data_IF_457981646697
#
_entry.id   IF_457981646697
#
_cell.length_a   1.000
_cell.length_b   1.000
_cell.length_c   1.000
_cell.angle_alpha   90.00
_cell.angle_beta   90.00
_cell.angle_gamma   90.00
#
_symmetry.space_group_name_H-M   'P 1'
#
loop_
_entity.id
_entity.type
_entity.pdbx_description
1 polymer ?
#
# COMPACT_ATOMS: atom_id res chain seq x y z
N UNK A 1 14.51 -10.58 6.43
CA UNK A 1 14.51 -10.46 4.72
C UNK A 1 14.20 -10.03 4.13
N UNK A 2 14.74 -9.90 3.07
CA UNK A 2 13.45 -8.77 2.28
C UNK A 2 12.60 -9.60 1.89
N UNK A 3 11.01 -9.69 1.56
CA UNK A 3 10.10 -9.34 0.71
C UNK A 3 10.41 -10.43 -0.94
N UNK A 4 10.04 -11.31 -1.27
CA UNK A 4 10.65 -11.64 -2.72
C UNK A 4 8.75 -12.08 -3.55
N UNK A 5 9.15 -11.93 -4.65
CA UNK A 5 7.98 -13.21 -6.08
C UNK A 5 8.12 -14.60 -5.20
N UNK A 6 7.09 -15.32 -4.74
CA UNK A 6 7.11 -16.58 -4.24
C UNK A 6 6.53 -16.93 -2.91
N UNK A 7 7.04 -15.31 -1.93
CA UNK A 7 7.09 -15.68 -0.51
C UNK A 7 5.33 -15.46 -0.46
N UNK A 8 5.22 -15.80 0.73
CA UNK A 8 3.69 -15.66 1.58
C UNK A 8 4.09 -14.33 2.40
N UNK A 9 3.47 -13.30 2.17
CA UNK A 9 2.98 -12.25 3.54
C UNK A 9 3.23 -12.35 4.80
N UNK A 10 3.89 -12.04 5.64
CA UNK A 10 3.73 -12.37 7.00
C UNK A 10 2.52 -11.46 7.41
N UNK A 11 2.35 -12.40 8.68
CA UNK A 11 0.84 -12.01 9.28
C UNK A 11 0.97 -10.59 10.10
N UNK A 12 0.25 -9.94 9.95
CA UNK A 12 0.18 -8.27 10.36
C UNK A 12 -1.56 -7.76 10.86
N UNK A 13 -1.37 -7.15 11.74
CA UNK A 13 -2.33 -5.99 11.83
C UNK A 13 -2.23 -4.68 11.51
N UNK A 14 -3.05 -4.65 10.73
CA UNK A 14 -3.55 -2.36 10.50
C UNK A 14 -4.37 -2.18 11.23
N UNK A 15 -4.33 -0.56 11.19
CA UNK A 15 -5.42 0.49 11.64
C UNK A 15 -5.84 1.13 10.72
N UNK A 16 -6.91 1.30 10.81
CA UNK A 16 -7.89 2.11 9.90
C UNK A 16 -8.87 2.92 10.73
N UNK A 17 -8.99 4.01 10.17
CA UNK A 17 -10.07 4.66 10.93
C UNK A 17 -11.79 4.58 10.64
N UNK A 18 -12.40 3.56 11.24
CA UNK A 18 -13.73 2.98 11.03
C UNK A 18 -14.89 4.33 11.89
N UNK A 19 -16.06 3.95 11.84
CA UNK A 19 -17.23 5.07 12.12
C UNK A 19 -16.98 5.02 13.81
N UNK A 20 -16.85 4.32 14.38
CA UNK A 20 -16.59 4.39 16.02
C UNK A 20 -15.19 4.24 16.48
N UNK A 21 -14.41 4.59 15.35
CA UNK A 21 -12.91 4.69 15.81
C UNK A 21 -11.64 4.10 14.99
N UNK A 22 -10.69 4.07 16.00
CA UNK A 22 -9.43 3.32 14.91
C UNK A 22 -9.76 1.41 15.30
N UNK A 23 -9.71 0.71 14.29
CA UNK A 23 -10.67 0.04 13.85
C UNK A 23 -9.17 -1.64 13.79
N UNK A 24 -8.43 -2.31 13.68
CA UNK A 24 -7.49 -3.11 13.34
C UNK A 24 -8.35 -3.97 12.38
N UNK A 25 -7.56 -4.45 11.47
CA UNK A 25 -7.71 -5.19 9.92
C UNK A 25 -6.26 -6.12 9.98
N UNK A 26 -6.52 -7.53 10.21
CA UNK A 26 -5.57 -8.42 9.69
C UNK A 26 -5.39 -8.18 8.55
N UNK A 27 -4.27 -8.83 8.71
CA UNK A 27 -3.95 -9.21 6.68
C UNK A 27 -4.32 -10.20 6.15
N UNK A 28 -4.15 -11.65 6.64
CA UNK A 28 -4.68 -12.57 6.88
C UNK A 28 -5.86 -12.70 6.68
N UNK A 29 -7.39 -12.18 7.22
CA UNK A 29 -8.41 -12.21 6.95
C UNK A 29 -8.66 -11.16 5.57
N UNK A 30 -8.02 -10.52 5.14
CA UNK A 30 -8.00 -9.51 3.82
C UNK A 30 -7.43 -10.62 2.81
N UNK A 31 -6.54 -11.18 2.82
CA UNK A 31 -5.91 -12.51 1.76
C UNK A 31 -6.69 -13.46 1.37
N UNK A 32 -7.08 -14.38 2.15
CA UNK A 32 -7.46 -15.54 2.09
C UNK A 32 -8.61 -15.55 1.45
N UNK A 33 -7.83 -16.34 0.18
CA UNK A 33 -9.25 -16.83 -1.02
C UNK A 33 -8.94 -15.73 -2.16
N UNK A 34 -8.22 -14.76 -1.68
CA UNK A 34 -8.81 -13.20 -2.76
C UNK A 34 -7.21 -12.69 -3.43
N UNK A 35 -7.58 -12.03 -4.52
CA UNK A 35 -6.82 -11.49 -5.26
C UNK A 35 -6.25 -9.86 -4.86
N UNK A 36 -4.91 -9.74 -3.95
CA UNK A 36 -4.97 -8.37 -3.22
C UNK A 36 -3.96 -7.73 -3.97
N UNK A 37 -4.21 -6.38 -4.37
CA UNK A 37 -2.56 -4.84 -5.04
C UNK A 37 -2.69 -4.71 -3.65
N UNK A 38 -1.55 -4.50 -3.25
CA UNK A 38 -1.17 -3.76 -2.42
C UNK A 38 -0.05 -3.00 -2.64
N UNK A 39 -0.52 -1.08 -2.36
CA UNK A 39 0.77 -0.11 -2.89
C UNK A 39 1.45 0.57 -1.43
N UNK A 40 2.59 0.42 -1.42
CA UNK A 40 2.81 1.16 0.01
C UNK A 40 3.77 2.27 -0.68
N UNK A 41 3.44 3.28 0.41
CA UNK A 41 4.32 5.03 0.42
C UNK A 41 5.36 5.31 1.44
N UNK A 42 6.11 6.05 1.35
CA UNK A 42 7.30 6.56 2.35
C UNK A 42 6.05 7.76 3.32
N UNK A 43 4.77 8.12 2.32
CA UNK A 43 3.85 9.12 3.60
C UNK A 43 3.03 9.37 3.01
N UNK A 44 1.59 9.76 3.97
CA UNK A 44 0.78 11.07 3.48
C UNK A 44 1.21 12.03 3.10
N UNK A 45 0.77 12.57 2.37
CA UNK A 45 1.15 14.02 1.64
C UNK A 45 2.32 14.50 1.19
N UNK A 46 3.40 13.45 1.06
CA UNK A 46 4.22 13.92 0.32
C UNK A 46 4.43 13.67 -1.07
N UNK A 47 4.76 14.75 -2.07
CA UNK A 47 4.58 15.17 -3.18
C UNK A 47 4.41 13.71 -4.22
N UNK A 48 5.30 13.07 -4.14
CA UNK A 48 5.57 11.71 -4.79
C UNK A 48 4.36 11.02 -4.99
N UNK A 49 3.59 10.68 -3.27
CA UNK A 49 3.16 9.99 -3.12
C UNK A 49 1.15 10.43 -3.33
N UNK A 50 1.41 11.77 -2.91
CA UNK A 50 0.22 12.55 -2.80
C UNK A 50 -0.08 12.91 -4.94
N UNK A 51 0.67 12.88 -5.55
CA UNK A 51 0.09 14.12 -6.76
C UNK A 51 0.30 13.00 -7.85
N UNK A 52 1.17 11.70 -7.94
CA UNK A 52 1.68 10.87 -8.38
C UNK A 52 1.33 9.31 -8.42
N UNK A 53 1.52 8.88 -7.03
CA UNK A 53 1.32 7.42 -7.04
C UNK A 53 0.06 7.01 -6.85
N UNK A 54 -0.24 7.53 -5.31
CA UNK A 54 -2.17 7.11 -5.26
C UNK A 54 -3.17 8.02 -6.39
N UNK A 55 -2.95 8.80 -7.05
CA UNK A 55 -3.85 8.78 -8.25
C UNK A 55 -3.54 8.00 -9.51
N UNK A 56 -2.42 7.38 -9.41
CA UNK A 56 -2.34 5.98 -10.77
C UNK A 56 -2.80 4.86 -10.68
N UNK A 57 -3.48 4.51 -9.05
CA UNK A 57 -4.13 3.50 -8.52
C UNK A 57 -6.03 4.24 -9.07
N UNK A 58 -5.89 4.90 -8.82
CA UNK A 58 -7.50 5.71 -8.79
C UNK A 58 -7.67 5.64 -10.48
N UNK A 59 -7.03 5.89 -11.39
CA UNK A 59 -6.91 5.67 -12.93
C UNK A 59 -7.36 4.27 -13.44
N UNK A 60 -6.41 3.59 -12.50
CA UNK A 60 -6.87 2.08 -13.37
C UNK A 60 -7.74 0.98 -12.29
N UNK A 61 -8.10 1.77 -11.10
CA UNK A 61 -9.30 0.81 -10.85
C UNK A 61 -10.20 -0.18 -11.42
N UNK A 62 -11.12 0.62 -12.27
CA UNK A 62 -11.87 -0.37 -12.76
C UNK A 62 -11.38 -1.33 -14.00
N UNK A 63 -10.16 -0.94 -14.53
CA UNK A 63 -9.90 -1.93 -14.79
C UNK A 63 -8.91 -3.17 -14.20
N UNK A 64 -8.25 -2.72 -13.02
CA UNK A 64 -8.03 -4.01 -11.97
C UNK A 64 -8.90 -4.58 -11.23
N UNK A 65 -10.03 -4.21 -11.08
CA UNK A 65 -11.41 -4.95 -10.78
C UNK A 65 -12.08 -5.73 -12.00
N UNK A 66 -11.41 -5.40 -13.35
CA UNK A 66 -12.06 -6.47 -14.59
C UNK A 66 -11.22 -7.51 -14.94
N UNK A 67 -9.79 -6.92 -14.06
CA UNK A 67 -8.91 -8.23 -14.36
C UNK A 67 -9.07 -9.25 -13.18
N UNK A 68 -9.83 -9.47 -11.95
CA UNK A 68 -10.19 -9.58 -11.18
C UNK A 68 -9.88 -9.87 -9.85
N UNK A 69 -8.86 -8.50 -9.28
CA UNK A 69 -8.75 -7.83 -8.32
C UNK A 69 -9.82 -7.37 -7.29
N UNK A 70 -9.84 -8.18 -6.06
CA UNK A 70 -10.54 -7.76 -5.20
C UNK A 70 -10.68 -6.74 -4.12
N UNK A 71 -9.08 -6.07 -4.36
CA UNK A 71 -9.20 -5.04 -3.50
C UNK A 71 -7.87 -4.49 -4.46
N UNK A 72 -7.50 -3.04 -3.42
CA UNK A 72 -6.42 -2.03 -3.28
C UNK A 72 -6.30 -1.48 -2.45
N UNK A 73 -5.47 -1.97 -2.15
CA UNK A 73 -4.69 -1.10 -0.81
C UNK A 73 -3.34 -0.24 -0.88
N UNK A 74 -4.33 1.03 -0.31
CA UNK A 74 -2.74 1.66 0.27
C UNK A 74 -2.24 1.78 1.40
N UNK A 75 -1.19 1.58 1.96
CA UNK A 75 -0.23 1.17 2.82
C UNK A 75 1.03 2.38 3.12
N UNK A 76 0.41 3.09 4.31
CA UNK A 76 2.02 3.46 4.96
C UNK A 76 2.26 3.80 6.37
N UNK A 77 3.10 4.08 6.75
CA UNK A 77 3.87 4.34 7.79
C UNK A 77 2.72 5.71 8.78
N UNK A 78 1.89 5.82 8.91
CA UNK A 78 1.25 6.91 8.96
C UNK A 78 -0.06 6.73 10.57
N UNK A 79 -1.03 7.25 10.91
CA UNK A 79 -1.57 7.31 11.60
C UNK A 79 -2.79 6.66 10.79
N UNK A 80 -4.14 6.23 11.13
CA UNK A 80 -5.30 6.04 10.85
C UNK A 80 -6.06 7.19 10.46
N UNK A 81 -5.96 8.28 11.19
CA UNK A 81 -6.94 9.84 11.18
C UNK A 81 -6.13 10.41 9.97
N UNK A 82 -4.54 10.62 9.96
CA UNK A 82 -3.33 10.73 8.24
C UNK A 82 -4.29 10.23 7.08
N UNK A 83 -3.99 8.86 7.75
CA UNK A 83 -4.71 8.17 6.28
C UNK A 83 -6.02 7.98 5.86
N UNK A 84 -7.32 8.38 6.77
CA UNK A 84 -8.49 8.77 6.45
C UNK A 84 -8.65 10.14 5.52
N UNK A 85 -7.91 10.97 6.33
CA UNK A 85 -8.17 12.11 5.61
C UNK A 85 -7.04 12.38 4.70
N UNK A 86 -6.21 11.93 4.34
CA UNK A 86 -5.52 11.33 3.01
C UNK A 86 -6.42 10.87 1.15
N UNK A 87 -6.60 10.21 2.21
CA UNK A 87 -7.74 9.00 1.06
C UNK A 87 -8.63 9.63 0.73
N UNK A 88 -9.54 10.65 1.46
CA UNK A 88 -10.38 11.85 1.47
C UNK A 88 -9.72 12.59 0.27
N UNK A 89 -8.71 13.35 0.84
CA UNK A 89 -7.99 14.54 -0.22
C UNK A 89 -7.32 13.94 -1.18
N UNK A 90 -7.09 12.95 -1.56
CA UNK A 90 -6.58 12.31 -3.11
C UNK A 90 -7.73 11.88 -4.27
N UNK A 91 -9.37 11.54 -3.13
CA UNK A 91 -10.42 10.60 -3.96
C UNK A 91 -10.03 8.93 -4.10
N UNK A 92 -8.90 8.54 -3.01
CA UNK A 92 -8.33 7.74 -3.13
C UNK A 92 -9.73 6.94 -2.41
N UNK A 93 -10.99 7.05 -1.57
CA UNK A 93 -11.26 6.62 -0.92
C UNK A 93 -12.87 6.31 -1.78
N UNK A 94 -13.02 7.46 -2.44
CA UNK A 94 -14.04 7.47 -3.43
C UNK A 94 -14.14 6.54 -4.37
N UNK A 95 -12.81 6.29 -5.05
CA UNK A 95 -12.38 5.02 -5.84
C UNK A 95 -12.73 3.91 -5.29
N UNK A 96 -12.79 3.91 -3.85
CA UNK A 96 -12.33 2.81 -3.37
C UNK A 96 -11.45 2.04 -3.12
N UNK A 97 -10.10 2.37 -2.43
CA UNK A 97 -8.53 2.18 -2.25
C UNK A 97 -8.77 2.19 -0.81
N UNK A 98 -8.50 1.11 -0.23
CA UNK A 98 -8.47 1.11 1.24
C UNK A 98 -7.49 1.58 1.27
N UNK A 99 -7.30 2.41 2.30
CA UNK A 99 -6.32 3.35 3.51
C UNK A 99 -5.83 2.53 4.43
N UNK A 100 -4.82 1.85 4.92
CA UNK A 100 -4.67 1.18 5.24
C UNK A 100 -3.12 2.05 6.64
N UNK A 101 -3.18 1.90 8.36
CA UNK A 101 -2.32 2.76 8.47
C UNK A 101 -1.19 1.38 9.07
N UNK A 102 0.15 1.30 8.99
CA UNK A 102 1.01 0.44 9.32
C UNK A 102 1.69 1.46 10.77
N UNK A 103 1.26 1.80 12.00
CA UNK A 103 1.25 2.94 12.31
C UNK A 103 2.98 2.87 13.85
N UNK A 104 3.16 1.37 13.74
CA UNK A 104 4.15 0.83 13.73
C UNK A 104 5.86 0.55 12.82
N UNK A 105 5.34 0.48 12.00
CA UNK A 105 6.47 -0.10 11.07
C UNK A 105 6.20 -1.85 11.10
N UNK A 106 5.30 -2.22 11.57
CA UNK A 106 5.96 -3.76 12.08
C UNK A 106 5.66 -4.25 10.68
N UNK A 107 4.98 -4.65 9.81
CA UNK A 107 4.77 -5.23 8.72
C UNK A 107 5.73 -4.75 7.62
N UNK A 108 5.93 -3.63 7.64
CA UNK A 108 7.10 -2.91 6.88
C UNK A 108 8.48 -3.18 7.01
N UNK A 109 8.81 -3.24 8.30
CA UNK A 109 9.91 -3.82 9.01
C UNK A 109 9.87 -5.35 8.85
N UNK A 110 8.93 -6.43 8.78
CA UNK A 110 8.77 -7.50 8.52
C UNK A 110 9.23 -8.06 7.26
N UNK A 111 8.57 -7.27 6.21
CA UNK A 111 8.71 -7.29 5.00
C UNK A 111 10.17 -6.75 4.10
N UNK A 112 10.87 -6.37 5.64
CA UNK A 112 12.25 -5.39 5.04
C UNK A 112 12.46 -5.09 3.85
N UNK A 113 11.63 -3.86 4.05
CA UNK A 113 11.56 -2.68 3.09
C UNK A 113 10.92 -1.01 4.28
N UNK A 114 11.93 -1.17 5.36
CA UNK A 114 11.74 0.22 5.93
C UNK A 114 12.73 0.94 5.81
N UNK A 115 12.92 1.86 5.64
CA UNK A 115 13.91 3.26 5.55
C UNK A 115 13.43 4.20 6.18
N UNK A 116 14.67 5.23 6.72
CA UNK A 116 14.74 6.13 7.31
C UNK A 116 15.46 7.72 5.85
N UNK A 117 14.82 8.83 6.04
CA UNK A 117 15.32 9.84 5.83
C UNK A 117 15.68 11.25 6.37
N UNK A 118 16.04 11.05 7.67
CA UNK A 118 16.41 11.82 8.68
C UNK A 118 16.17 13.62 8.78
N UNK A 119 17.19 14.12 7.26
CA UNK A 119 17.30 15.33 6.83
C UNK A 119 16.10 16.02 6.74
N UNK A 120 14.53 14.85 6.39
CA UNK A 120 13.52 15.38 5.87
C UNK A 120 12.50 14.78 6.60
N UNK A 121 13.14 14.32 7.65
CA UNK A 121 12.08 13.98 9.10
C UNK A 121 11.18 12.19 8.60
N UNK A 122 11.71 11.91 7.84
CA UNK A 122 10.98 10.31 7.52
C UNK A 122 11.71 9.72 8.69
N UNK A 123 11.00 9.24 9.03
CA UNK A 123 11.78 7.91 10.26
C UNK A 123 11.02 7.08 9.91
N UNK A 124 11.43 5.44 9.73
CA UNK A 124 10.66 4.08 9.86
C UNK A 124 9.87 4.01 8.90
N UNK A 125 10.09 4.86 7.75
CA UNK A 125 8.89 4.98 6.66
C UNK A 125 8.99 3.52 5.54
N UNK A 126 7.97 3.28 4.83
CA UNK A 126 8.10 2.19 3.94
C UNK A 126 8.51 3.08 2.86
N UNK A 127 9.49 1.80 2.19
CA UNK A 127 9.67 2.21 0.64
C UNK A 127 8.92 2.37 -0.05
N UNK A 128 9.01 2.26 -1.68
CA UNK A 128 7.72 2.39 -2.35
C UNK A 128 7.47 1.19 -3.08
N UNK A 129 6.69 0.66 -2.96
CA UNK A 129 6.51 -0.61 -4.00
C UNK A 129 5.08 -0.71 -4.50
N UNK A 130 4.45 -1.80 -5.35
CA UNK A 130 3.36 -1.96 -5.81
C UNK A 130 4.02 -3.83 -5.70
N UNK A 131 2.62 -4.68 -4.91
CA UNK A 131 2.44 -5.97 -4.88
C UNK A 131 1.10 -6.29 -4.92
N UNK A 132 1.10 -7.51 -5.72
CA UNK A 132 0.02 -8.35 -6.11
C UNK A 132 0.08 -9.88 -5.50
N UNK A 133 -0.60 -10.01 -4.19
CA UNK A 133 -0.74 -11.20 -3.48
C UNK A 133 -2.22 -12.00 -3.90
N UNK A 134 -1.83 -13.24 -4.38
CA UNK A 134 -2.83 -14.69 -4.49
C UNK A 134 -2.80 -15.46 -3.36
N UNK A 135 -3.78 -15.48 -2.59
CA UNK A 135 -4.03 -15.94 -1.38
C UNK A 135 -2.78 -15.43 -0.46
N UNK A 136 -2.64 -14.57 -0.47
CA UNK A 136 -1.45 -14.07 0.59
C UNK A 136 -0.09 -14.79 -0.14
N UNK A 137 0.47 -15.21 -1.29
CA UNK A 137 1.42 -15.06 -1.85
C UNK A 137 1.63 -13.95 -2.96
N UNK A 138 2.99 -13.46 -2.75
CA UNK A 138 3.40 -12.58 -4.01
C UNK A 138 3.57 -12.54 -4.90
N UNK A 139 2.55 -12.83 -6.05
CA UNK A 139 2.81 -13.36 -7.23
C UNK A 139 3.85 -11.88 -8.50
N UNK A 140 3.24 -10.63 -7.60
CA UNK A 140 4.36 -9.42 -8.81
C UNK A 140 5.11 -8.63 -7.16
N UNK A 141 6.07 -8.40 -7.72
CA UNK A 141 6.61 -7.27 -6.84
C UNK A 141 7.50 -6.52 -7.81
N UNK A 142 6.93 -4.80 -7.71
CA UNK A 142 7.60 -3.96 -8.62
C UNK A 142 7.85 -2.68 -7.08
N UNK A 143 9.41 -3.23 -6.64
CA UNK A 143 9.37 -2.36 -5.72
C UNK A 143 10.92 -1.34 -6.33
N UNK A 144 10.40 -0.08 -6.18
CA UNK A 144 11.56 1.29 -6.85
C UNK A 144 12.66 1.38 -6.00
N UNK A 145 13.81 1.85 -6.86
CA UNK A 145 15.03 1.52 -6.59
C UNK A 145 15.40 2.68 -5.48
N UNK A 146 14.54 3.87 -5.78
CA UNK A 146 14.65 4.59 -5.10
C UNK A 146 13.17 5.82 -3.85
N UNK A 147 12.81 6.20 -3.04
CA UNK A 147 11.64 6.33 -2.51
C UNK A 147 11.21 7.63 -3.14
N UNK A 148 11.64 8.47 -3.94
CA UNK A 148 11.21 9.18 -4.85
C UNK A 148 10.70 9.27 -6.09
N UNK A 149 11.03 7.95 -6.42
CA UNK A 149 10.23 7.27 -7.93
C UNK A 149 9.10 7.42 -7.71
N UNK A 150 8.75 7.05 -8.73
CA UNK A 150 7.24 6.55 -9.12
C UNK A 150 6.78 6.19 -10.97
N UNK A 151 7.48 5.23 -11.07
CA UNK A 151 7.42 3.99 -12.45
C UNK A 151 7.23 2.26 -12.25
N UNK A 152 7.79 2.28 -12.00
CA UNK A 152 7.24 0.55 -12.07
C UNK A 152 6.15 0.05 -10.64
N UNK A 153 6.16 0.64 -9.99
CA UNK A 153 5.50 0.70 -8.96
C UNK A 153 3.98 1.88 -9.18
N UNK A 154 3.69 2.14 -9.87
CA UNK A 154 2.10 2.80 -10.91
C UNK A 154 1.32 1.75 -10.96
N UNK A 155 0.36 2.12 -10.98
CA UNK A 155 -0.97 1.55 -10.92
C UNK A 155 -0.93 1.40 -12.59
N UNK A 156 -0.53 1.99 -13.42
CA UNK A 156 -0.39 1.47 -14.68
C UNK A 156 0.45 0.23 -15.35
N UNK A 157 1.69 0.18 -14.39
CA UNK A 157 2.51 -0.45 -14.39
C UNK A 157 2.58 -1.86 -13.91
N UNK A 158 1.54 -1.38 -12.79
CA UNK A 158 1.31 -2.92 -12.44
C UNK A 158 0.38 -3.79 -12.83
N UNK A 159 -0.73 -2.72 -13.59
CA UNK A 159 -1.85 -3.11 -14.33
C UNK A 159 -1.24 -3.89 -15.78
N UNK A 160 -0.50 -3.98 -16.34
CA UNK A 160 0.47 -4.56 -17.42
C UNK A 160 1.22 -5.45 -16.69
N UNK A 161 1.30 -5.85 -15.56
CA UNK A 161 2.19 -7.27 -14.84
C UNK A 161 0.79 -7.92 -14.44
N UNK A 162 -0.68 -7.47 -14.10
CA UNK A 162 -1.41 -8.69 -14.40
C UNK A 162 -1.87 -9.56 -15.09
#
# INVERSE_FOLDING_TARGET
>A
MTISTGDRLPEATFVRLGEAGPEEVKLSETLAGRKVVIFAVPGAFTPTCHSAHVPSFVRVMDQLKAKGVDEVICLAVNDPFVMKAWGEATGATAAGITMLSDPHGDFTKAVGLDFSALPVGLVSRSRRYALIADDGVVSVLNLEETPGECGISAGEALLEAL
#
